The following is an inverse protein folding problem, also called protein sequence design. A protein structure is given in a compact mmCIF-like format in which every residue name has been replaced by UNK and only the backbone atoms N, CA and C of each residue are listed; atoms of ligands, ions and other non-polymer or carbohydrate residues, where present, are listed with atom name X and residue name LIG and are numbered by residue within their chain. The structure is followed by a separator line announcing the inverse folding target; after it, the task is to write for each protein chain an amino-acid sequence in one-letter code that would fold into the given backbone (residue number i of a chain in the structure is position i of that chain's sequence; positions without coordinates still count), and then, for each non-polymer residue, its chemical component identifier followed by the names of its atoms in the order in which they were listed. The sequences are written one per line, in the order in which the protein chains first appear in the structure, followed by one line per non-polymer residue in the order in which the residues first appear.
data_IF_660145274486
#
_entry.id   IF_660145274486
#
_cell.length_a   1.000
_cell.length_b   1.000
_cell.length_c   1.000
_cell.angle_alpha   90.00
_cell.angle_beta   90.00
_cell.angle_gamma   90.00
#
_symmetry.space_group_name_H-M   'P 1'
#
loop_
_entity.id
_entity.type
_entity.pdbx_description
1 polymer ?
#
# COMPACT_ATOMS: atom_id res chain seq x y z
N UNK A 1 -15.58 9.03 13.34
CA UNK A 1 -14.04 8.96 12.84
C UNK A 1 -13.89 9.09 11.21
N UNK A 2 -12.97 9.01 10.92
CA UNK A 2 -12.95 9.13 9.19
C UNK A 2 -12.61 7.56 8.27
N UNK A 3 -13.23 7.02 7.31
CA UNK A 3 -12.81 5.99 6.31
C UNK A 3 -11.32 6.06 6.16
N UNK A 4 -10.52 5.43 5.48
CA UNK A 4 -9.34 5.16 4.96
C UNK A 4 -8.98 6.29 3.78
N UNK A 5 -9.81 6.32 2.79
CA UNK A 5 -9.70 7.38 1.90
C UNK A 5 -9.68 8.70 2.40
N UNK A 6 -11.03 9.35 3.15
CA UNK A 6 -10.55 10.68 3.51
C UNK A 6 -10.10 10.94 4.31
N UNK A 7 -9.43 9.91 5.23
CA UNK A 7 -8.33 9.98 6.15
C UNK A 7 -7.03 10.49 5.49
N UNK A 8 -6.83 9.76 3.87
CA UNK A 8 -5.96 9.94 2.87
C UNK A 8 -6.05 11.23 1.87
N UNK A 9 -6.68 11.59 2.11
CA UNK A 9 -7.66 13.31 1.34
C UNK A 9 -7.08 14.00 2.00
N UNK A 10 -7.74 13.87 3.57
CA UNK A 10 -7.27 15.12 4.41
C UNK A 10 -5.91 15.62 4.85
N UNK A 11 -4.66 14.60 4.66
CA UNK A 11 -3.25 14.45 4.62
C UNK A 11 -2.46 14.91 3.26
N UNK A 12 -1.98 15.94 3.46
CA UNK A 12 -1.31 16.45 2.55
C UNK A 12 -0.26 15.63 1.73
N UNK A 13 -0.01 14.34 2.47
CA UNK A 13 1.47 13.55 2.38
C UNK A 13 1.19 12.32 1.07
N UNK A 14 -0.51 12.03 0.63
CA UNK A 14 -0.74 11.27 0.06
C UNK A 14 -1.82 11.57 -0.96
N UNK A 15 -1.04 13.13 -1.28
CA UNK A 15 -1.77 13.29 -2.47
C UNK A 15 -1.72 12.56 -3.96
N UNK A 16 -0.59 11.98 -4.35
CA UNK A 16 -0.27 11.11 -5.55
C UNK A 16 -1.19 10.15 -5.41
N UNK A 17 -1.06 8.98 -4.73
CA UNK A 17 -1.76 8.38 -3.96
C UNK A 17 -3.33 8.13 -4.17
N UNK A 18 -4.24 9.19 -3.54
CA UNK A 18 -5.29 9.82 -3.61
C UNK A 18 -5.76 9.94 -5.20
N UNK A 19 -4.58 10.97 -6.06
CA UNK A 19 -4.99 11.07 -7.37
C UNK A 19 -5.30 9.78 -7.87
N UNK A 20 -4.68 8.73 -8.20
CA UNK A 20 -4.27 7.10 -8.58
C UNK A 20 -5.55 6.44 -8.74
N UNK A 21 -5.90 6.23 -7.13
CA UNK A 21 -7.01 5.59 -6.29
C UNK A 21 -8.43 6.28 -7.37
N UNK A 22 -8.52 8.00 -7.16
CA UNK A 22 -9.23 8.52 -7.88
C UNK A 22 -9.74 7.84 -9.49
N UNK A 23 -8.25 8.12 -10.07
CA UNK A 23 -8.29 7.71 -11.34
C UNK A 23 -8.42 6.47 -11.71
N UNK A 24 -8.57 5.24 -10.80
CA UNK A 24 -8.65 4.05 -11.20
C UNK A 24 -10.09 3.37 -10.70
N UNK A 25 -10.94 4.51 -9.65
CA UNK A 25 -11.99 4.33 -9.70
C UNK A 25 -12.24 3.56 -8.38
N UNK A 26 -11.30 2.86 -7.43
CA UNK A 26 -11.03 2.42 -6.67
C UNK A 26 -11.52 3.04 -5.17
N UNK A 27 -11.92 4.27 -5.00
CA UNK A 27 -12.47 4.82 -3.98
C UNK A 27 -13.66 4.19 -3.28
N UNK A 28 -14.85 3.50 -3.73
CA UNK A 28 -15.42 3.22 -3.27
C UNK A 28 -15.35 1.50 -2.92
N UNK A 29 -13.83 1.35 -3.02
CA UNK A 29 -13.30 -0.08 -2.33
C UNK A 29 -12.61 0.38 -1.48
N UNK A 30 -11.87 1.24 -0.89
CA UNK A 30 -11.79 2.26 0.53
C UNK A 30 -12.72 2.91 1.52
N UNK A 31 -13.49 3.23 0.80
CA UNK A 31 -14.97 3.61 1.39
C UNK A 31 -15.63 2.70 1.97
N UNK A 32 -15.60 1.51 1.35
CA UNK A 32 -16.54 0.17 1.95
C UNK A 32 -16.26 -0.22 3.31
N UNK A 33 -17.41 -0.93 3.68
CA UNK A 33 -17.38 -0.84 5.73
C UNK A 33 -16.46 -1.41 6.13
N UNK A 34 -15.47 -2.69 5.56
CA UNK A 34 -14.19 -2.83 5.92
C UNK A 34 -14.80 -3.77 7.17
N UNK A 35 -13.80 -4.66 7.74
CA UNK A 35 -12.45 -4.06 8.26
C UNK A 35 -11.29 -4.47 7.06
N UNK A 36 -10.26 -3.50 6.78
CA UNK A 36 -9.26 -3.37 5.79
C UNK A 36 -8.11 -3.00 6.89
N UNK A 37 -6.94 -3.33 6.19
CA UNK A 37 -5.31 -2.80 6.49
C UNK A 37 -4.83 -2.02 5.17
N UNK A 38 -4.37 -0.40 5.32
CA UNK A 38 -4.05 -0.27 3.79
C UNK A 38 -2.46 0.54 4.04
N UNK A 39 -1.46 -0.08 3.46
CA UNK A 39 -0.22 0.44 3.48
C UNK A 39 -0.36 1.79 2.39
N UNK A 40 -0.14 2.92 2.95
CA UNK A 40 0.29 4.44 2.05
C UNK A 40 1.04 4.61 2.24
N UNK A 41 1.97 4.66 1.10
CA UNK A 41 3.12 5.60 0.57
C UNK A 41 2.76 7.32 0.34
N UNK A 42 3.84 7.23 1.02
CA UNK A 42 3.83 8.89 0.98
C UNK A 42 4.25 9.88 -0.35
N UNK A 43 4.58 10.96 -1.14
CA UNK A 43 4.43 11.04 -2.15
C UNK A 43 6.04 11.64 -2.65
N UNK A 44 6.84 11.56 -1.50
CA UNK A 44 8.20 11.20 -1.56
C UNK A 44 8.58 10.12 -2.15
N UNK A 45 7.88 8.86 -1.55
CA UNK A 45 7.75 7.30 -1.74
C UNK A 45 7.96 6.71 -3.44
N UNK A 46 6.85 7.98 -4.29
CA UNK A 46 6.93 8.05 -5.33
C UNK A 46 8.44 9.00 -6.12
N UNK A 47 8.54 9.97 -5.45
CA UNK A 47 9.45 10.24 -6.28
C UNK A 47 10.48 9.82 -6.05
N UNK A 48 11.01 8.88 -5.42
CA UNK A 48 12.12 8.28 -5.11
C UNK A 48 12.56 7.01 -6.12
N UNK A 49 11.12 6.79 -6.99
CA UNK A 49 11.28 6.05 -8.19
C UNK A 49 11.91 6.41 -9.33
N UNK A 50 12.95 5.92 -9.83
CA UNK A 50 13.73 6.32 -10.67
C UNK A 50 13.36 6.32 -11.87
N UNK A 51 13.52 7.24 -13.04
CA UNK A 51 12.78 7.45 -14.54
C UNK A 51 14.05 6.03 -14.91
N UNK A 52 13.43 5.13 -16.19
CA UNK A 52 12.11 5.48 -16.54
C UNK A 52 10.72 4.64 -15.78
N UNK A 53 11.31 3.69 -14.87
CA UNK A 53 10.50 3.26 -13.90
C UNK A 53 9.33 3.74 -13.74
N UNK A 54 9.20 5.07 -12.90
CA UNK A 54 8.67 5.72 -12.70
C UNK A 54 7.45 6.51 -14.04
N UNK A 55 7.83 6.77 -14.91
CA UNK A 55 6.88 7.24 -16.18
C UNK A 55 6.11 5.64 -16.60
N UNK A 56 6.78 4.77 -16.57
CA UNK A 56 6.11 3.42 -17.04
C UNK A 56 4.94 2.76 -15.69
N UNK A 57 5.15 3.04 -14.53
CA UNK A 57 3.94 2.31 -13.71
C UNK A 57 3.23 3.64 -13.60
N UNK A 58 3.14 4.92 -14.04
CA UNK A 58 2.13 6.03 -14.05
C UNK A 58 1.20 6.02 -14.98
N UNK A 59 1.81 5.47 -16.25
CA UNK A 59 1.51 5.37 -16.99
C UNK A 59 0.09 4.15 -17.36
N UNK A 60 0.25 3.18 -16.63
CA UNK A 60 -0.06 1.94 -16.39
C UNK A 60 -1.02 1.30 -15.67
N UNK A 61 -2.27 1.91 -16.27
CA UNK A 61 -3.71 1.66 -15.02
C UNK A 61 -3.61 -0.12 -14.27
N UNK A 62 -3.57 -0.59 -15.24
CA UNK A 62 -3.30 -1.98 -14.61
C UNK A 62 -2.18 -2.21 -13.19
N UNK A 63 -1.26 -1.50 -13.78
CA UNK A 63 0.02 -1.95 -13.00
C UNK A 63 -0.43 -1.04 -11.53
N UNK A 64 -0.83 -0.08 -11.71
CA UNK A 64 -1.61 0.87 -10.51
C UNK A 64 -2.45 0.11 -9.44
N UNK A 65 -3.68 -0.08 -10.80
CA UNK A 65 -4.36 -1.35 -9.57
C UNK A 65 -4.30 -2.41 -8.70
N UNK A 66 -3.02 -3.22 -9.51
CA UNK A 66 -2.50 -4.10 -9.14
C UNK A 66 -1.96 -3.77 -7.43
N UNK A 67 -0.97 -2.48 -7.46
CA UNK A 67 -0.12 -1.36 -6.76
C UNK A 67 -1.21 -1.02 -5.37
N UNK A 68 -2.80 -1.00 -5.60
CA UNK A 68 -3.46 -0.64 -4.70
C UNK A 68 -4.12 -1.79 -3.92
N UNK A 69 -4.55 -2.73 -4.93
CA UNK A 69 -4.54 -4.64 -3.72
C UNK A 69 -3.72 -4.92 -3.31
N UNK A 70 -2.39 -4.46 -4.00
CA UNK A 70 -1.10 -5.22 -2.97
C UNK A 70 -1.27 -4.56 -1.81
N UNK A 71 -1.48 -2.97 -1.82
CA UNK A 71 -1.27 -2.13 -0.73
C UNK A 71 -2.86 -2.62 0.75
N UNK A 72 -2.97 -3.01 0.08
CA UNK A 72 -4.27 -3.69 0.69
C UNK A 72 -4.34 -4.97 1.70
N UNK A 73 -4.57 -5.24 2.58
CA UNK A 73 -5.05 -6.17 3.51
C UNK A 73 -6.57 -6.29 3.88
N UNK A 74 -7.33 -7.18 2.81
CA UNK A 74 -8.72 -7.56 3.09
C UNK A 74 -9.18 -8.19 4.23
N UNK A 75 -10.27 -7.87 5.02
CA UNK A 75 -11.38 -8.48 6.61
C UNK A 75 -10.39 -8.55 7.25
N UNK A 76 -9.14 -7.95 7.85
CA UNK A 76 -8.77 -7.90 8.65
C UNK A 76 -8.31 -6.12 9.12
N UNK A 77 -8.53 -5.77 10.70
CA UNK A 77 -6.94 -4.65 10.75
C UNK A 77 -5.87 -5.16 11.81
N UNK A 78 -4.78 -5.17 11.18
CA UNK A 78 -3.81 -5.54 11.40
C UNK A 78 -2.83 -4.42 12.01
N UNK A 79 -2.84 -4.37 13.49
CA UNK A 79 -1.63 -3.70 13.77
C UNK A 79 -0.30 -3.83 14.03
N UNK A 80 0.75 -3.06 13.80
CA UNK A 80 1.96 -3.48 12.96
C UNK A 80 2.53 -4.71 14.68
N UNK A 81 1.82 -4.76 15.31
CA UNK A 81 2.34 -5.51 16.30
C UNK A 81 2.31 -6.91 15.72
N UNK A 82 0.58 -6.97 15.48
CA UNK A 82 -0.11 -7.82 14.96
C UNK A 82 0.56 -8.53 13.62
N UNK A 83 0.93 -7.52 12.59
CA UNK A 83 1.56 -8.20 11.45
C UNK A 83 3.03 -8.43 11.94
N UNK A 84 4.12 -8.05 12.42
CA UNK A 84 5.11 -8.36 13.29
C UNK A 84 5.10 -9.70 14.19
N UNK A 85 4.40 -10.48 14.82
CA UNK A 85 3.93 -11.76 14.94
C UNK A 85 3.78 -12.75 14.05
N UNK A 86 2.81 -12.36 12.89
CA UNK A 86 2.78 -13.08 11.43
C UNK A 86 3.74 -13.62 11.22
N UNK A 87 4.75 -12.56 10.87
CA UNK A 87 5.81 -12.41 9.66
C UNK A 87 5.38 -12.08 8.27
N UNK A 88 4.21 -12.80 8.02
CA UNK A 88 3.83 -12.90 6.82
C UNK A 88 2.10 -12.55 6.57
N UNK A 89 1.55 -11.99 5.64
CA UNK A 89 0.20 -11.67 5.51
C UNK A 89 0.05 -11.72 3.77
N UNK A 90 -1.19 -12.32 3.52
CA UNK A 90 -1.34 -11.95 2.50
C UNK A 90 -2.41 -10.95 1.86
N UNK A 91 -2.15 -9.80 0.94
CA UNK A 91 -2.53 -9.00 0.38
C UNK A 91 -3.73 -9.48 -0.42
N UNK A 92 -4.94 -8.66 -0.94
CA UNK A 92 -6.16 -9.16 -1.72
C UNK A 92 -5.49 -9.15 -3.13
N UNK A 93 -4.08 -8.68 -3.81
CA UNK A 93 -4.22 -9.06 -4.92
C UNK A 93 -3.54 -10.35 -4.96
N UNK A 94 -3.19 -11.03 -3.65
CA UNK A 94 -3.01 -12.42 -4.01
C UNK A 94 -1.40 -13.07 -3.20
N UNK A 95 -0.53 -11.90 -3.52
CA UNK A 95 0.96 -12.03 -3.30
C UNK A 95 1.04 -11.97 -1.64
N UNK A 96 2.01 -12.51 -1.11
CA UNK A 96 2.69 -12.46 -0.10
C UNK A 96 3.36 -10.99 0.76
N UNK A 97 2.76 -10.16 1.67
CA UNK A 97 3.80 -8.84 2.08
C UNK A 97 4.58 -9.53 3.23
N UNK A 98 5.61 -9.47 3.62
CA UNK A 98 6.91 -10.11 4.49
C UNK A 98 6.60 -8.59 5.53
N UNK A 99 6.64 -8.71 6.81
CA UNK A 99 6.50 -7.15 8.26
C UNK A 99 7.84 -8.14 8.97
N UNK A 100 8.63 -7.16 9.23
CA UNK A 100 9.94 -7.15 9.63
C UNK A 100 10.50 -6.53 10.98
N UNK A 101 11.22 -6.93 11.82
CA UNK A 101 11.74 -5.53 12.34
C UNK A 101 13.56 -5.45 12.40
N UNK A 102 13.86 -4.02 12.03
CA UNK A 102 15.16 -4.20 11.82
C UNK A 102 16.08 -2.96 12.21
N UNK A 103 17.37 -2.82 12.15
CA UNK A 103 17.92 -1.33 12.56
C UNK A 103 17.26 -0.29 12.28
N UNK A 104 17.08 -0.02 11.09
CA UNK A 104 15.88 1.55 10.80
C UNK A 104 14.34 1.29 10.80
N UNK A 105 14.22 0.12 12.04
CA UNK A 105 12.35 0.37 12.20
C UNK A 105 11.62 -1.17 11.40
N UNK A 106 10.84 -1.18 11.73
CA UNK A 106 9.59 -1.72 11.04
C UNK A 106 9.54 -1.64 9.47
N UNK A 107 9.87 -2.93 8.47
CA UNK A 107 9.52 -2.81 7.39
C UNK A 107 9.11 -3.77 7.01
N UNK A 108 7.67 -2.80 5.89
CA UNK A 108 7.15 -3.97 4.78
C UNK A 108 7.49 -3.99 3.88
N UNK A 109 8.03 -5.85 3.43
CA UNK A 109 9.03 -5.95 2.45
C UNK A 109 10.16 -5.09 2.48
N UNK A 110 10.44 -4.31 1.81
CA UNK A 110 11.68 -3.18 1.24
C UNK A 110 11.48 -1.81 1.74
N UNK A 111 9.71 -1.49 2.01
CA UNK A 111 9.79 -0.26 2.44
C UNK A 111 9.73 -0.14 3.93
N UNK A 112 9.83 1.13 4.38
CA UNK A 112 9.97 1.37 6.37
C UNK A 112 8.95 2.18 6.42
N UNK A 113 8.27 1.77 7.64
CA UNK A 113 6.99 2.02 8.00
C UNK A 113 6.98 3.40 8.90
N UNK A 114 6.88 4.63 8.55
CA UNK A 114 7.25 6.02 8.55
C UNK A 114 6.25 6.16 10.13
N UNK A 115 4.90 6.14 9.90
CA UNK A 115 3.59 6.16 10.81
C UNK A 115 2.92 4.93 10.62
N UNK A 116 2.90 4.18 11.71
CA UNK A 116 1.84 3.25 11.90
C UNK A 116 0.24 3.05 12.94
N UNK A 117 -0.28 1.76 13.21
CA UNK A 117 -1.46 1.82 13.60
C UNK A 117 -2.54 3.04 13.38
N UNK A 118 -2.42 3.99 12.40
CA UNK A 118 -3.19 4.89 12.32
C UNK A 118 -4.64 4.55 12.27
N UNK A 119 -5.69 4.55 13.07
CA UNK A 119 -7.31 4.27 12.99
C UNK A 119 -7.95 4.92 12.06
N UNK A 120 -8.50 4.24 11.52
CA UNK A 120 -10.09 4.64 10.28
C UNK A 120 -11.19 3.91 10.90
N UNK A 121 -11.81 4.46 10.31
CA UNK A 121 -13.33 3.63 10.82
C UNK A 121 -13.45 1.85 9.99
N UNK A 122 -12.68 2.43 9.16
CA UNK A 122 -13.11 1.25 8.17
C UNK A 122 -11.66 -0.14 8.19
N UNK A 123 -11.10 0.56 9.46
CA UNK A 123 -9.47 0.18 8.50
C UNK A 123 -7.97 0.73 9.58
N UNK A 124 -7.29 0.08 9.48
CA UNK A 124 -5.53 0.79 10.10
C UNK A 124 -5.09 1.24 9.08
N UNK A 125 -4.37 2.33 9.41
CA UNK A 125 -3.60 2.96 7.77
C UNK A 125 -1.86 2.57 8.39
N UNK A 126 -1.42 2.47 7.84
CA UNK A 126 0.22 2.23 7.65
C UNK A 126 0.89 3.15 6.50
N UNK A 127 1.82 4.39 7.45
CA UNK A 127 2.29 5.45 6.34
C UNK A 127 3.71 3.96 5.90
N UNK A 128 4.12 4.56 4.78
CA UNK A 128 5.14 3.89 4.11
C UNK A 128 6.65 5.10 3.38
N UNK A 129 7.30 4.67 3.89
CA UNK A 129 8.61 5.61 2.96
C UNK A 129 8.77 5.61 1.59
N UNK A 130 8.57 4.57 0.94
CA UNK A 130 8.93 4.04 -0.02
C UNK A 130 7.95 2.73 -0.94
N UNK A 131 7.37 2.72 -2.02
CA UNK A 131 6.84 1.67 -2.57
C UNK A 131 7.23 0.59 -2.53
N UNK A 132 6.56 -0.75 -2.15
CA UNK A 132 7.10 -1.94 -1.67
C UNK A 132 8.01 -2.81 -3.34
N UNK A 133 7.48 -1.90 -4.31
CA UNK A 133 7.69 -2.54 -5.81
C UNK A 133 8.67 -1.68 -6.16
N UNK A 134 10.06 -1.23 -6.58
CA UNK A 134 10.71 0.16 -6.68
C UNK A 134 11.45 -0.70 -8.11
N UNK A 135 10.78 -1.49 -8.91
CA UNK A 135 10.48 -1.73 -10.48
C UNK A 135 9.34 -2.56 -10.80
N UNK A 136 9.42 -2.12 -12.21
CA UNK A 136 8.45 -3.05 -13.31
C UNK A 136 8.87 -4.28 -12.95
N UNK A 137 9.70 -4.95 -12.97
CA UNK A 137 10.03 -6.12 -12.78
C UNK A 137 9.71 -7.03 -11.46
N UNK A 138 9.73 -6.01 -10.52
CA UNK A 138 9.15 -6.86 -9.46
C UNK A 138 7.72 -6.68 -8.90
N UNK A 139 6.59 -6.05 -9.72
CA UNK A 139 6.05 -5.63 -10.38
C UNK A 139 4.98 -6.20 -10.93
N UNK A 140 5.75 -6.82 -12.22
CA UNK A 140 5.80 -7.85 -13.11
C UNK A 140 5.65 -9.03 -12.72
N UNK A 141 6.83 -9.49 -11.92
CA UNK A 141 7.12 -10.64 -11.47
C UNK A 141 6.09 -10.65 -10.19
N UNK A 142 5.46 -9.87 -9.58
CA UNK A 142 4.51 -10.16 -8.95
C UNK A 142 3.08 -10.55 -9.29
N UNK A 143 2.64 -9.76 -10.30
CA UNK A 143 1.33 -9.93 -11.05
C UNK A 143 1.86 -11.39 -12.33
N UNK A 144 2.82 -11.66 -12.53
CA UNK A 144 2.97 -13.06 -12.95
C UNK A 144 2.65 -13.74 -12.77
N UNK A 145 3.36 -13.76 -11.01
CA UNK A 145 3.16 -15.30 -9.66
C UNK A 145 1.74 -15.19 -9.35
N UNK A 146 0.81 -14.74 -9.46
CA UNK A 146 -0.81 -14.55 -9.25
C UNK A 146 -1.56 -14.94 -10.37
N UNK A 147 -1.23 -15.05 -11.38
CA UNK A 147 -2.13 -16.08 -12.31
C UNK A 147 -1.63 -16.89 -13.18
N UNK A 148 -0.97 -18.29 -12.58
CA UNK A 148 -0.81 -18.98 -12.67
C UNK A 148 -1.10 -20.36 -12.26
#
# INVERSE_FOLDING_TARGET
MAKIFDTLQNDGRFGRLTEIIRTLGEDKTLQGEGPMTFFAPVDSAWDAIPEPNRSMIMNDKQMLSHLIDFFTIGNHKCTLEALLKKNVVQTVEGNNIMVRKTDRGTQVDTAVVLEGDIEAENGIIHVLDSVPFATLAQAEQAYLSTNV
#
